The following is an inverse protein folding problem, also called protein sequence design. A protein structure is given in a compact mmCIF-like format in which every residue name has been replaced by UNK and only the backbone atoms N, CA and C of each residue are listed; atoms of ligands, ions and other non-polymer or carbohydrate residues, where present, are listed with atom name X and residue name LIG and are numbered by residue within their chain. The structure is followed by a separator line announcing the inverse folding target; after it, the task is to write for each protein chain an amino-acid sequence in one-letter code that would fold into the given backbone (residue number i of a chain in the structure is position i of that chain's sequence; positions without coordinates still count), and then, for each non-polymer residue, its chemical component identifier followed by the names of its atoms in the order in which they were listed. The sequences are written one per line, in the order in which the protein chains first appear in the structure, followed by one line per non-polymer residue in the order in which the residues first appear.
data_IF_972897678636
#
_entry.id   IF_972897678636
#
_cell.length_a   1.000
_cell.length_b   1.000
_cell.length_c   1.000
_cell.angle_alpha   90.00
_cell.angle_beta   90.00
_cell.angle_gamma   90.00
#
_symmetry.space_group_name_H-M   'P 1'
#
loop_
_entity.id
_entity.type
_entity.pdbx_description
1 polymer ?
#
# COMPACT_ATOMS: atom_id res chain seq x y z
N UNK A 1 -35.28 -17.05 -6.38
CA UNK A 1 -34.69 -17.84 -5.86
C UNK A 1 -34.86 -17.95 -3.98
N UNK A 2 -34.90 -18.35 -2.98
CA UNK A 2 -35.20 -17.94 -1.92
C UNK A 2 -33.33 -17.59 -1.58
N UNK A 3 -32.42 -17.69 -1.75
CA UNK A 3 -31.18 -17.79 -1.10
C UNK A 3 -30.38 -17.29 -2.19
N UNK A 4 -30.64 -16.24 -3.57
CA UNK A 4 -29.93 -15.72 -4.34
C UNK A 4 -28.92 -14.14 -3.07
N UNK A 5 -27.88 -13.91 -3.33
CA UNK A 5 -27.58 -12.93 -2.82
C UNK A 5 -27.31 -12.02 -4.26
N UNK A 6 -28.19 -10.86 -4.41
CA UNK A 6 -28.27 -10.07 -4.85
C UNK A 6 -27.46 -8.67 -4.59
N UNK A 7 -27.16 -8.76 -3.36
CA UNK A 7 -25.78 -8.01 -3.43
C UNK A 7 -24.46 -8.42 -3.87
N UNK A 8 -24.31 -9.40 -3.47
CA UNK A 8 -22.68 -10.01 -4.18
C UNK A 8 -22.62 -10.49 -5.71
N UNK A 9 -24.21 -10.31 -6.04
CA UNK A 9 -23.99 -10.68 -7.68
C UNK A 9 -23.74 -9.22 -8.45
N UNK A 10 -24.35 -7.74 -7.87
CA UNK A 10 -24.47 -6.21 -7.42
C UNK A 10 -22.49 -6.32 -7.42
N UNK A 11 -22.44 -6.49 -6.67
CA UNK A 11 -20.77 -6.15 -6.56
C UNK A 11 -19.89 -6.95 -7.50
N UNK A 12 -20.49 -8.22 -7.81
CA UNK A 12 -19.46 -8.78 -8.90
C UNK A 12 -20.04 -8.46 -10.61
N UNK A 13 -21.04 -7.54 -10.78
CA UNK A 13 -21.36 -6.84 -12.08
C UNK A 13 -20.54 -5.42 -12.04
N UNK A 14 -20.55 -4.96 -10.72
CA UNK A 14 -19.70 -3.26 -10.66
C UNK A 14 -18.78 -3.66 -10.83
N UNK A 15 -17.91 -4.59 -10.25
CA UNK A 15 -16.42 -5.30 -10.53
C UNK A 15 -16.04 -5.42 -12.06
N UNK A 16 -17.04 -6.40 -12.40
CA UNK A 16 -16.59 -6.55 -13.93
C UNK A 16 -16.66 -5.41 -15.14
N UNK A 17 -17.70 -4.21 -14.33
CA UNK A 17 -17.78 -3.30 -15.54
C UNK A 17 -16.75 -2.23 -15.07
N UNK A 18 -16.60 -1.88 -13.86
CA UNK A 18 -15.07 -1.58 -13.52
C UNK A 18 -13.67 -1.69 -13.07
N UNK A 19 -13.66 -2.51 -13.88
CA UNK A 19 -12.53 -3.63 -13.81
C UNK A 19 -11.01 -2.79 -14.06
N UNK A 20 -11.19 -1.55 -15.50
CA UNK A 20 -9.96 -0.51 -15.44
C UNK A 20 -9.62 -0.50 -14.09
N UNK A 21 -10.67 0.01 -13.07
CA UNK A 21 -10.59 0.63 -12.67
C UNK A 21 -9.72 0.33 -11.01
N UNK A 22 -10.24 -0.83 -11.10
CA UNK A 22 -9.13 -1.99 -10.25
C UNK A 22 -8.00 -2.28 -10.36
N UNK A 23 -7.94 -2.51 -11.89
CA UNK A 23 -6.72 -2.75 -12.35
C UNK A 23 -5.44 -1.58 -11.86
N UNK A 24 -5.80 -0.04 -11.82
CA UNK A 24 -5.39 0.94 -11.47
C UNK A 24 -4.41 0.94 -10.47
N UNK A 25 -5.35 -0.53 -9.32
CA UNK A 25 -5.38 -0.03 -8.03
C UNK A 25 -4.81 -1.72 -7.37
N UNK A 26 -4.64 -2.15 -8.54
CA UNK A 26 -4.21 -3.99 -8.33
C UNK A 26 -2.55 -4.20 -8.09
N UNK A 27 -1.73 -2.84 -8.97
CA UNK A 27 -0.84 -3.38 -8.98
C UNK A 27 0.11 -2.49 -7.24
N UNK A 28 -0.71 -1.82 -6.87
CA UNK A 28 -0.11 -1.14 -5.52
C UNK A 28 -0.73 -1.09 -4.57
N UNK A 29 -2.23 -0.94 -4.40
CA UNK A 29 -3.12 -0.65 -3.04
C UNK A 29 -3.33 -2.17 -2.49
N UNK A 30 -2.20 -2.17 -1.23
CA UNK A 30 -2.48 -2.57 0.34
C UNK A 30 -3.41 -2.37 0.44
N UNK A 31 -4.59 -3.45 1.33
CA UNK A 31 -5.72 -3.17 1.97
C UNK A 31 -4.91 -2.23 3.45
N UNK A 32 -4.92 -0.68 2.89
CA UNK A 32 -5.19 -0.05 3.17
C UNK A 32 -5.59 0.06 5.25
N UNK A 33 -4.66 0.10 6.22
CA UNK A 33 -5.32 0.59 7.33
C UNK A 33 -6.12 1.66 7.53
N UNK A 34 -6.82 1.92 8.13
CA UNK A 34 -7.90 3.33 8.37
C UNK A 34 -6.37 4.34 9.32
N UNK A 35 -5.09 3.84 10.01
CA UNK A 35 -4.22 5.08 10.07
C UNK A 35 -3.66 5.38 9.12
N UNK A 36 -3.64 4.76 7.68
CA UNK A 36 -3.01 5.33 6.35
C UNK A 36 -3.75 6.05 5.67
N UNK A 37 -5.13 5.63 5.65
CA UNK A 37 -6.14 6.50 5.08
C UNK A 37 -6.20 8.23 5.44
N UNK A 38 -6.08 8.03 7.42
CA UNK A 38 -6.16 9.10 8.01
C UNK A 38 -4.71 10.02 7.14
N UNK A 39 -3.58 9.43 7.45
CA UNK A 39 -2.48 10.29 7.23
C UNK A 39 -2.65 10.57 5.60
N UNK A 40 -3.28 9.79 4.83
CA UNK A 40 -3.14 10.50 3.39
C UNK A 40 -4.33 11.26 3.24
N UNK A 41 -5.47 11.57 3.83
CA UNK A 41 -6.21 12.47 4.04
C UNK A 41 -5.37 13.70 4.75
N UNK A 42 -4.78 13.77 6.00
CA UNK A 42 -3.99 14.74 6.46
C UNK A 42 -2.81 15.25 5.61
N UNK A 43 -2.25 14.46 4.96
CA UNK A 43 -1.55 15.15 3.70
C UNK A 43 -1.88 15.63 2.30
N UNK A 44 -2.99 14.95 2.17
CA UNK A 44 -3.80 16.06 0.68
C UNK A 44 -3.93 17.24 1.15
N UNK A 45 -4.82 17.43 2.02
CA UNK A 45 -5.18 18.55 3.08
C UNK A 45 -3.90 19.86 3.15
N UNK A 46 -2.95 19.10 3.82
CA UNK A 46 -1.77 20.01 4.40
C UNK A 46 -0.94 20.36 2.64
N UNK A 47 -1.19 19.76 1.94
CA UNK A 47 -0.54 20.14 0.53
C UNK A 47 -1.47 19.98 -0.73
N UNK A 48 -2.86 20.55 -0.27
CA UNK A 48 -3.45 21.00 -1.37
C UNK A 48 -3.20 22.08 -2.12
N UNK A 49 -3.08 21.94 -3.63
CA UNK A 49 -2.95 23.63 -4.38
C UNK A 49 -1.26 23.69 -4.52
N UNK A 50 -0.50 22.73 -3.61
CA UNK A 50 0.65 22.74 -3.67
C UNK A 50 1.61 21.72 -5.03
N UNK A 51 2.62 21.89 -5.55
CA UNK A 51 3.46 20.86 -6.57
C UNK A 51 3.87 20.35 -5.53
N UNK A 52 3.99 18.78 -5.26
CA UNK A 52 4.89 17.71 -4.49
C UNK A 52 5.22 16.90 -5.52
N UNK A 53 5.97 16.37 -4.81
CA UNK A 53 7.36 15.09 -5.58
C UNK A 53 6.55 13.92 -5.65
N UNK A 54 6.27 13.48 -7.08
CA UNK A 54 6.17 12.28 -7.43
C UNK A 54 6.41 11.16 -6.67
N UNK A 55 6.05 10.87 -5.66
CA UNK A 55 6.63 9.79 -4.91
C UNK A 55 5.74 8.16 -5.40
N UNK A 56 5.89 8.24 -6.77
CA UNK A 56 5.94 6.57 -7.17
C UNK A 56 6.85 6.29 -7.60
N UNK A 57 7.90 7.33 -8.10
CA UNK A 57 9.28 7.26 -8.44
C UNK A 57 10.49 6.33 -7.33
N UNK A 58 10.12 6.51 -6.19
CA UNK A 58 10.50 5.71 -5.13
C UNK A 58 9.90 4.33 -4.90
N UNK A 59 9.36 4.20 -5.96
CA UNK A 59 8.94 2.19 -5.72
C UNK A 59 9.73 1.11 -5.78
N UNK A 60 10.80 1.47 -6.70
CA UNK A 60 11.53 0.30 -7.01
C UNK A 60 12.91 0.19 -5.53
N UNK A 61 12.85 1.19 -5.15
CA UNK A 61 14.27 1.83 -3.96
C UNK A 61 13.22 1.19 -2.44
N UNK A 62 11.60 1.55 -2.90
CA UNK A 62 10.50 1.23 -1.39
C UNK A 62 10.67 -0.21 -1.14
N UNK A 63 10.53 -1.08 -2.43
CA UNK A 63 10.43 -2.04 -2.71
C UNK A 63 11.94 -2.88 -2.12
N UNK A 64 13.00 -2.35 -2.65
CA UNK A 64 14.64 -3.29 -2.29
C UNK A 64 14.58 -2.73 -0.86
N UNK A 65 14.29 -1.72 0.15
CA UNK A 65 13.96 -1.49 1.27
C UNK A 65 12.87 -2.39 2.18
N UNK A 66 12.20 -2.38 1.99
CA UNK A 66 11.12 -3.63 2.19
C UNK A 66 11.75 -5.19 2.45
N UNK A 67 12.21 -5.88 1.13
CA UNK A 67 12.74 -6.66 0.74
C UNK A 67 14.19 -7.46 1.53
N UNK A 68 14.78 -6.21 2.03
CA UNK A 68 16.28 -5.95 2.74
C UNK A 68 15.53 -6.17 4.41
N UNK A 69 14.54 -5.45 4.64
CA UNK A 69 13.82 -5.31 5.76
C UNK A 69 13.90 -6.80 6.53
N UNK A 70 12.68 -7.64 5.59
CA UNK A 70 12.28 -8.97 5.64
C UNK A 70 13.52 -9.74 5.60
N UNK A 71 14.98 -9.62 4.45
CA UNK A 71 15.69 -10.40 5.04
C UNK A 71 16.50 -10.11 6.35
N UNK A 72 16.55 -9.33 6.62
CA UNK A 72 17.28 -9.19 7.86
C UNK A 72 16.95 -9.27 8.81
N UNK A 73 15.33 -9.46 9.24
CA UNK A 73 13.93 -10.25 10.70
C UNK A 73 14.75 -11.42 10.51
N UNK A 74 14.52 -11.98 9.56
CA UNK A 74 14.35 -13.46 9.11
C UNK A 74 15.79 -13.97 9.33
N UNK A 75 17.05 -13.20 9.42
CA UNK A 75 17.97 -13.61 9.45
C UNK A 75 19.10 -13.03 10.51
N UNK A 76 18.59 -12.31 11.07
CA UNK A 76 19.78 -11.02 11.56
C UNK A 76 19.37 -11.27 13.69
N UNK A 77 18.35 -12.09 14.02
CA UNK A 77 18.81 -12.33 15.11
C UNK A 77 17.97 -11.15 15.95
N UNK A 78 17.53 -10.08 15.34
CA UNK A 78 17.09 -8.64 16.10
C UNK A 78 15.26 -8.84 16.40
N UNK A 79 15.02 -8.73 17.27
CA UNK A 79 13.43 -8.23 17.15
C UNK A 79 13.14 -6.78 17.30
N UNK A 80 12.41 -6.29 15.82
CA UNK A 80 12.25 -5.01 15.79
C UNK A 80 10.89 -4.67 16.03
N UNK A 81 10.23 -5.94 16.83
CA UNK A 81 8.81 -5.81 17.07
C UNK A 81 7.72 -6.68 16.70
N UNK A 82 6.75 -6.30 16.91
CA UNK A 82 5.33 -7.70 16.76
C UNK A 82 5.19 -8.19 15.62
N UNK A 83 5.34 -7.41 14.55
CA UNK A 83 5.45 -7.72 12.80
C UNK A 83 6.18 -8.69 12.26
N UNK A 84 5.45 -10.08 12.17
CA UNK A 84 5.85 -11.12 11.12
C UNK A 84 6.81 -10.46 10.00
N UNK A 85 8.19 -11.13 9.64
CA UNK A 85 8.47 -10.15 8.29
C UNK A 85 7.73 -10.50 7.11
N UNK A 86 6.95 -11.46 6.84
CA UNK A 86 6.38 -12.05 5.92
C UNK A 86 5.12 -10.60 5.48
N UNK A 87 4.83 -10.21 6.63
CA UNK A 87 3.67 -9.48 6.22
C UNK A 87 4.53 -7.84 6.05
N UNK A 88 5.29 -7.46 5.88
CA UNK A 88 6.43 -6.22 5.57
C UNK A 88 6.41 -5.67 4.32
N UNK A 89 5.83 -7.09 3.34
CA UNK A 89 5.88 -6.35 1.95
C UNK A 89 3.82 -5.62 1.92
N UNK A 90 3.18 -6.14 2.85
CA UNK A 90 1.55 -5.97 3.08
C UNK A 90 1.13 -4.76 3.92
N UNK A 91 2.17 -4.60 5.09
CA UNK A 91 1.61 -3.71 6.18
C UNK A 91 2.85 -2.43 6.43
N UNK A 92 3.92 -3.12 5.68
CA UNK A 92 5.46 -1.93 5.40
C UNK A 92 5.98 -2.72 7.26
N UNK A 93 7.18 -2.13 6.45
CA UNK A 93 8.00 -2.37 7.83
C UNK A 93 8.20 -1.66 8.88
N UNK A 94 8.72 -1.82 10.37
CA UNK A 94 9.03 -0.50 11.35
C UNK A 94 10.09 0.70 11.08
N UNK A 95 9.41 1.24 11.49
CA UNK A 95 9.79 2.82 10.55
C UNK A 95 11.21 2.67 10.73
N UNK A 96 12.29 2.19 12.32
CA UNK A 96 13.38 2.43 12.46
C UNK A 96 13.85 1.26 11.88
N UNK A 97 13.94 -0.13 11.10
CA UNK A 97 14.26 -0.85 10.46
C UNK A 97 14.23 -0.04 9.29
N UNK A 98 13.29 0.23 8.64
CA UNK A 98 13.05 0.55 7.14
C UNK A 98 13.95 2.08 7.00
N UNK A 99 13.97 2.79 7.81
CA UNK A 99 15.58 4.10 7.67
C UNK A 99 16.82 2.83 7.41
N UNK A 100 16.91 2.34 8.31
CA UNK A 100 18.55 1.59 8.40
C UNK A 100 18.60 0.97 7.14
N UNK A 101 17.42 -0.02 6.64
CA UNK A 101 17.76 -0.47 5.38
C UNK A 101 18.01 0.46 4.33
N UNK A 102 17.31 1.51 4.38
CA UNK A 102 17.17 2.27 3.56
C UNK A 102 18.59 3.03 2.92
N UNK A 103 19.18 3.20 4.42
CA UNK A 103 20.30 3.74 4.60
C UNK A 103 21.17 3.23 4.14
N UNK A 104 21.42 1.34 3.93
CA UNK A 104 22.50 0.60 3.90
C UNK A 104 22.54 0.12 2.24
N UNK A 105 21.07 0.26 1.88
CA UNK A 105 21.05 0.12 0.25
C UNK A 105 21.59 1.56 0.01
N UNK A 106 21.42 2.82 0.47
CA UNK A 106 22.03 4.21 -0.12
C UNK A 106 23.42 4.12 -0.09
N UNK A 107 24.03 3.83 0.59
CA UNK A 107 25.56 3.84 0.69
C UNK A 107 25.95 2.37 0.04
N UNK A 108 25.48 1.31 -0.30
CA UNK A 108 25.91 0.32 -0.94
C UNK A 108 25.32 0.73 -2.50
N UNK A 109 25.44 1.77 -2.79
CA UNK A 109 24.90 1.81 -4.63
C UNK A 109 23.78 1.64 -5.10
N UNK A 110 22.52 1.17 -3.87
CA UNK A 110 21.26 -0.28 -4.07
C UNK A 110 21.67 -1.26 -4.01
N UNK A 111 22.77 -1.76 -4.14
CA UNK A 111 23.26 -3.66 -4.51
C UNK A 111 23.19 -4.21 -2.99
N UNK A 112 22.04 -4.82 -3.91
CA UNK A 112 21.25 -5.96 -2.62
C UNK A 112 22.66 -6.65 -1.64
N UNK A 113 23.35 -7.18 -2.23
CA UNK A 113 24.21 -7.83 -1.61
C UNK A 113 25.50 -7.62 -0.55
N UNK A 114 25.60 -6.56 -1.06
CA UNK A 114 26.36 -5.38 -0.80
C UNK A 114 25.89 -4.68 -0.01
N UNK A 115 24.48 -4.28 0.19
CA UNK A 115 23.82 -3.72 1.24
C UNK A 115 23.64 -5.17 2.64
N UNK A 116 23.76 -5.90 2.49
CA UNK A 116 23.25 -7.26 3.22
C UNK A 116 24.65 -7.58 4.03
N UNK A 117 26.03 -7.63 3.18
CA UNK A 117 27.06 -7.31 3.44
C UNK A 117 27.65 -6.31 4.55
N UNK A 118 26.46 -5.05 4.37
CA UNK A 118 27.02 -3.95 5.23
C UNK A 118 26.53 -4.21 6.42
N UNK A 119 25.25 -4.80 6.62
CA UNK A 119 24.21 -4.73 7.57
C UNK A 119 25.14 -5.87 8.47
N UNK A 120 25.56 -7.12 8.03
CA UNK A 120 26.05 -8.33 8.83
C UNK A 120 27.39 -7.95 9.30
N UNK A 121 27.97 -6.88 8.53
CA UNK A 121 29.45 -6.05 9.91
C UNK A 121 28.86 -5.11 10.69
N UNK A 122 27.70 -4.82 10.30
CA UNK A 122 27.13 -3.87 11.56
C UNK A 122 26.66 -4.93 12.65
N UNK A 123 26.14 -6.00 12.38
CA UNK A 123 25.93 -6.83 13.38
C UNK A 123 26.89 -7.28 13.91
N UNK A 124 27.90 -7.42 13.49
CA UNK A 124 29.58 -8.44 14.09
C UNK A 124 30.29 -7.12 14.61
N UNK A 125 29.70 -6.04 14.87
CA UNK A 125 30.63 -4.79 15.64
C UNK A 125 30.44 -4.82 16.98
N UNK A 126 31.38 -4.91 17.47
CA UNK A 126 31.57 -4.58 19.18
C UNK A 126 29.76 -3.61 19.80
N UNK A 127 30.20 -3.89 20.96
CA UNK A 127 29.49 -2.54 21.95
C UNK A 127 29.77 -1.22 21.45
N UNK A 128 28.90 -0.30 21.05
CA UNK A 128 29.73 0.83 20.63
C UNK A 128 30.23 1.23 22.37
N UNK A 129 31.85 2.10 22.61
CA UNK A 129 32.19 2.70 23.25
C UNK A 129 31.26 3.98 24.39
N UNK A 130 30.57 4.56 23.60
CA UNK A 130 30.27 5.81 23.42
C UNK A 130 28.71 5.84 22.47
N UNK A 131 27.85 5.97 23.65
CA UNK A 131 26.22 5.91 23.13
C UNK A 131 25.84 7.41 22.73
N UNK A 132 26.41 8.19 23.19
CA UNK A 132 26.59 9.72 22.56
C UNK A 132 26.65 9.99 21.13
N UNK A 133 27.54 8.80 20.02
CA UNK A 133 27.92 8.86 19.04
C UNK A 133 26.44 8.48 18.07
N UNK A 134 25.90 7.97 18.43
CA UNK A 134 24.65 7.33 17.81
C UNK A 134 24.36 8.74 17.20
N UNK A 135 24.08 8.35 15.69
CA UNK A 135 23.21 9.58 14.73
C UNK A 135 21.93 9.13 14.48
N UNK A 136 21.17 10.10 14.78
CA UNK A 136 19.72 10.36 14.97
C UNK A 136 19.37 9.99 13.17
N UNK A 137 19.12 8.86 13.14
CA UNK A 137 18.44 8.37 11.68
C UNK A 137 17.16 9.36 11.50
N UNK A 138 17.48 10.35 11.32
CA UNK A 138 16.05 11.46 11.22
C UNK A 138 15.24 11.63 9.88
N UNK A 139 15.68 10.81 8.93
CA UNK A 139 15.03 10.57 7.55
C UNK A 139 14.80 9.30 7.18
N UNK A 140 13.27 8.77 7.05
CA UNK A 140 12.96 7.87 6.30
C UNK A 140 12.67 7.89 5.43
N UNK A 141 13.02 8.02 4.31
CA UNK A 141 12.52 8.56 2.94
C UNK A 141 11.39 7.89 2.66
N UNK A 142 10.57 6.42 3.21
CA UNK A 142 9.35 6.17 2.82
C UNK A 142 8.61 6.42 4.08
N UNK A 143 8.61 6.82 5.05
CA UNK A 143 7.66 6.81 6.13
C UNK A 143 6.60 7.08 6.21
N UNK A 144 5.99 8.19 4.82
CA UNK A 144 4.72 8.40 4.16
C UNK A 144 4.84 8.11 2.84
N UNK A 145 5.23 6.87 2.60
CA UNK A 145 5.16 6.36 1.27
C UNK A 145 3.54 5.82 0.61
N UNK A 146 2.63 4.92 1.94
CA UNK A 146 2.27 4.31 1.86
C UNK A 146 0.80 5.82 1.55
N UNK A 147 1.06 6.60 2.61
CA UNK A 147 -0.31 7.25 2.30
C UNK A 147 -0.19 8.23 1.26
N UNK A 148 1.22 8.40 0.78
CA UNK A 148 1.10 9.22 -0.73
C UNK A 148 0.90 8.38 -2.15
N UNK A 149 1.04 7.02 -1.86
CA UNK A 149 0.45 6.25 -3.03
C UNK A 149 -0.63 6.05 -3.36
N UNK A 150 -1.00 6.24 -1.70
CA UNK A 150 -3.11 6.12 -1.61
C UNK A 150 -3.41 7.21 -2.19
N UNK A 151 -2.78 8.76 -2.09
CA UNK A 151 -3.30 9.98 -2.69
C UNK A 151 -3.10 9.74 -4.14
N UNK A 152 -1.71 9.65 -4.75
CA UNK A 152 -2.08 9.25 -6.09
C UNK A 152 -3.07 8.44 -7.13
N UNK A 153 -3.28 6.92 -6.41
CA UNK A 153 -3.98 6.52 -6.69
C UNK A 153 -5.38 6.95 -6.64
N UNK A 154 -5.79 7.33 -5.58
CA UNK A 154 -7.17 8.11 -5.49
C UNK A 154 -7.46 9.08 -6.59
N UNK A 155 -6.28 9.68 -7.02
CA UNK A 155 -6.60 10.78 -8.16
C UNK A 155 -6.70 9.80 -9.63
N UNK A 156 -5.89 9.19 -9.61
CA UNK A 156 -5.91 8.38 -11.10
C UNK A 156 -7.36 7.53 -11.25
N UNK A 157 -8.00 7.10 -10.01
CA UNK A 157 -9.19 6.74 -9.90
C UNK A 157 -10.26 7.65 -10.35
N UNK A 158 -10.04 8.91 -9.55
CA UNK A 158 -11.30 10.02 -9.99
C UNK A 158 -10.84 10.64 -11.03
N UNK A 159 -9.46 10.49 -11.89
CA UNK A 159 -9.30 10.94 -13.21
C UNK A 159 -10.38 9.73 -14.60
N UNK A 160 -10.49 8.93 -13.88
CA UNK A 160 -10.82 7.87 -14.65
C UNK A 160 -11.89 7.27 -14.59
N UNK A 161 -12.84 8.16 -13.79
CA UNK A 161 -14.12 8.25 -13.57
C UNK A 161 -14.96 9.39 -13.45
N UNK A 162 -14.97 9.80 -14.98
CA UNK A 162 -15.11 11.34 -15.39
C UNK A 162 -16.52 11.99 -14.74
N UNK A 163 -17.50 11.08 -14.03
CA UNK A 163 -19.01 11.37 -13.85
C UNK A 163 -18.97 11.20 -11.93
N UNK A 164 -17.79 11.40 -11.16
CA UNK A 164 -17.38 10.80 -10.22
C UNK A 164 -17.86 8.80 -10.12
N UNK A 165 -17.32 8.97 -8.59
CA UNK A 165 -17.54 7.40 -8.01
C UNK A 165 -18.41 7.20 -7.33
N UNK A 166 -20.27 7.18 -7.52
CA UNK A 166 -21.17 6.77 -6.05
C UNK A 166 -21.27 5.94 -5.92
N UNK A 167 -20.23 4.87 -5.29
CA UNK A 167 -20.19 3.48 -5.36
C UNK A 167 -21.53 2.96 -4.37
N UNK A 168 -22.14 3.70 -3.82
CA UNK A 168 -23.55 3.31 -3.17
C UNK A 168 -24.73 3.43 -3.89
N UNK A 169 -24.48 4.31 -4.59
CA UNK A 169 -25.54 4.90 -5.97
C UNK A 169 -25.35 3.69 -6.56
N UNK A 170 -24.46 3.45 -7.42
CA UNK A 170 -24.17 2.80 -8.65
C UNK A 170 -24.55 1.18 -8.50
N UNK A 171 -23.71 0.43 -6.88
CA UNK A 171 -24.26 -0.37 -6.34
C UNK A 171 -25.73 -1.11 -6.34
N UNK A 172 -26.59 0.03 -5.95
CA UNK A 172 -28.02 0.38 -5.29
C UNK A 172 -28.68 -0.15 -6.90
N UNK A 173 -28.12 0.70 -8.04
CA UNK A 173 -28.34 1.17 -9.09
C UNK A 173 -28.45 -0.58 -10.04
N UNK A 174 -27.28 -0.96 -9.33
CA UNK A 174 -27.06 -2.73 -10.36
C UNK A 174 -28.07 -3.26 -9.88
N UNK A 175 -28.15 -3.66 -8.32
CA UNK A 175 -29.19 -3.93 -7.89
C UNK A 175 -30.24 -4.77 -8.54
N UNK A 176 -31.11 -3.09 -8.38
CA UNK A 176 -32.50 -2.79 -8.85
C UNK A 176 -32.43 -3.50 -10.23
N UNK A 177 -31.60 -2.89 -11.23
CA UNK A 177 -31.64 -3.73 -12.45
C UNK A 177 -31.54 -5.05 -12.94
N UNK A 178 -30.68 -5.39 -11.82
CA UNK A 178 -30.75 -7.35 -12.07
C UNK A 178 -32.30 -7.76 -11.14
N UNK A 179 -32.69 -6.93 -10.76
CA UNK A 179 -33.71 -7.57 -9.83
C UNK A 179 -34.89 -7.62 -10.68
N UNK A 180 -34.79 -6.20 -11.84
CA UNK A 180 -36.04 -6.24 -12.83
C UNK A 180 -35.86 -7.22 -13.79
N UNK A 181 -34.64 -7.34 -14.40
CA UNK A 181 -34.39 -8.56 -15.52
C UNK A 181 -34.74 -9.71 -14.79
N UNK A 182 -34.56 -10.10 -13.70
CA UNK A 182 -34.79 -11.63 -13.20
C UNK A 182 -36.54 -11.80 -13.23
N UNK A 183 -37.17 -10.55 -12.71
CA UNK A 183 -38.65 -10.36 -12.74
C UNK A 183 -39.23 -10.55 -13.91
N UNK A 184 -38.29 -10.06 -14.99
CA UNK A 184 -38.94 -10.00 -16.78
C UNK A 184 -39.03 -11.74 -17.19
N UNK A 185 -37.70 -11.89 -16.97
CA UNK A 185 -37.11 -13.73 -16.82
C UNK A 185 -38.51 -14.59 -16.71
N UNK A 186 -38.59 -14.37 -15.50
CA UNK A 186 -39.66 -14.80 -15.14
C UNK A 186 -40.94 -14.79 -15.62
N UNK A 187 -41.76 -13.93 -16.09
CA UNK A 187 -42.76 -13.32 -16.63
C UNK A 187 -42.59 -14.24 -18.38
N UNK A 188 -41.98 -14.06 -18.81
CA UNK A 188 -41.37 -14.57 -20.24
C UNK A 188 -40.92 -16.05 -20.11
N UNK A 189 -40.68 -16.59 -19.28
CA UNK A 189 -40.33 -18.24 -19.32
C UNK A 189 -41.75 -18.97 -18.20
N UNK A 190 -42.71 -20.04 -19.35
CA UNK A 190 -43.30 -20.31 -18.57
C UNK A 190 -43.15 -21.67 -17.41
#
# INVERSE_FOLDING_TARGET
MPAFDWKAAAKKQFTEEHLHLFELVKGGLLPFEEATWRQASELAQKNHGREVFDVTKLQPYYEAAISLCTFVVANGGIDFGKRQPEIYRWKGAPTALLALCALMLFVSDWDMNAAIAAFAKLLSTPEPSDLALGNVIGLNPFHEYGAWRLIIASAEVAANSPNGLDYSARLAAIETALREQHRQWKEHQP
#
